data_IF_829850295368
#
_entry.id   IF_829850295368
#
_cell.length_a   1.000
_cell.length_b   1.000
_cell.length_c   1.000
_cell.angle_alpha   90.00
_cell.angle_beta   90.00
_cell.angle_gamma   90.00
#
_symmetry.space_group_name_H-M   'P 1'
#
loop_
_entity.id
_entity.type
_entity.pdbx_description
1 polymer ?
#
# COMPACT_ATOMS: atom_id res chain seq x y z
N UNK A 1 -7.36 -2.02 -6.05
CA UNK A 1 -7.50 -1.96 -5.05
C UNK A 1 -8.58 -1.37 -4.00
N UNK A 2 -10.04 -2.12 -3.37
CA UNK A 2 -10.76 -1.34 -2.77
C UNK A 2 -9.97 -0.93 -1.82
N UNK A 3 -11.18 0.27 -0.86
CA UNK A 3 -10.45 0.93 0.68
C UNK A 3 -10.86 -0.47 1.67
N UNK A 4 -12.05 -0.96 1.39
CA UNK A 4 -12.48 -1.87 2.58
C UNK A 4 -11.38 -3.34 2.71
N UNK A 5 -10.83 -3.63 1.45
CA UNK A 5 -9.78 -4.65 1.44
C UNK A 5 -8.44 -4.07 2.05
N UNK A 6 -8.04 -2.91 1.52
CA UNK A 6 -6.89 -1.99 1.74
C UNK A 6 -7.03 -1.99 3.33
N UNK A 7 -7.83 -2.00 4.20
CA UNK A 7 -7.95 -1.44 5.81
C UNK A 7 -7.11 -3.33 6.12
N UNK A 8 -7.57 -4.19 5.47
CA UNK A 8 -6.89 -5.55 6.10
C UNK A 8 -5.30 -5.45 6.51
N UNK A 9 -4.83 -4.49 5.75
CA UNK A 9 -3.35 -4.46 6.13
C UNK A 9 -2.76 -3.47 6.83
N UNK A 10 -3.65 -2.66 7.80
CA UNK A 10 -3.81 -1.81 8.54
C UNK A 10 -2.27 -2.40 9.39
N UNK A 11 -1.40 -1.50 10.04
CA UNK A 11 -0.23 -1.68 11.01
C UNK A 11 0.12 -3.12 10.56
N UNK A 12 0.31 -3.41 9.23
CA UNK A 12 1.05 -4.39 8.63
C UNK A 12 2.19 -4.15 7.77
N UNK A 13 3.52 -5.38 8.04
CA UNK A 13 4.07 -5.39 6.89
C UNK A 13 3.93 -6.03 5.38
N UNK A 14 3.67 -5.48 4.27
CA UNK A 14 3.33 -5.58 3.28
C UNK A 14 4.08 -5.70 2.25
N UNK A 15 4.59 -7.04 0.85
CA UNK A 15 4.74 -6.69 -0.31
C UNK A 15 3.58 -6.28 -1.05
N UNK A 16 4.00 -4.45 -0.94
CA UNK A 16 2.99 -4.05 -2.50
C UNK A 16 3.61 -3.73 -3.62
N UNK A 17 3.02 -4.37 -4.41
CA UNK A 17 3.02 -3.89 -6.12
C UNK A 17 2.70 -3.20 -6.88
N UNK A 18 2.55 -1.61 -7.32
CA UNK A 18 1.98 -1.03 -7.89
C UNK A 18 2.82 -0.02 -8.82
N UNK A 19 2.17 0.98 -9.55
CA UNK A 19 2.59 1.46 -10.60
C UNK A 19 2.81 2.81 -10.20
N UNK A 20 4.60 3.34 -10.60
CA UNK A 20 4.54 4.83 -10.32
C UNK A 20 3.96 5.59 -11.82
N UNK A 21 4.80 7.03 -10.70
CA UNK A 21 4.33 8.12 -12.02
C UNK A 21 4.79 8.14 -13.56
N UNK A 22 5.52 7.62 -13.68
CA UNK A 22 6.32 6.98 -15.07
C UNK A 22 5.98 5.58 -15.65
N UNK A 23 4.67 4.90 -15.14
CA UNK A 23 4.22 3.90 -15.80
C UNK A 23 5.00 2.59 -15.17
N UNK A 24 6.14 2.75 -14.72
CA UNK A 24 7.18 1.39 -13.94
C UNK A 24 6.13 0.87 -13.19
N UNK A 25 6.24 -0.57 -13.24
CA UNK A 25 5.65 -1.67 -11.50
C UNK A 25 6.99 -1.75 -10.94
N UNK A 26 6.85 -1.50 -9.77
CA UNK A 26 7.32 -1.53 -8.58
C UNK A 26 7.07 -2.38 -7.69
N UNK A 27 7.80 -3.29 -6.87
CA UNK A 27 7.26 -3.94 -5.81
C UNK A 27 8.04 -4.15 -4.40
N UNK A 28 7.89 -3.87 -4.05
CA UNK A 28 8.44 -3.23 -2.51
C UNK A 28 7.80 -3.91 -0.92
N UNK A 29 8.62 -4.24 -0.15
CA UNK A 29 7.90 -4.43 0.81
C UNK A 29 8.18 -3.11 1.81
N UNK A 30 6.65 -3.22 2.16
CA UNK A 30 6.42 -1.37 2.91
C UNK A 30 5.25 -1.36 4.26
N UNK A 31 6.01 -0.62 5.13
CA UNK A 31 4.72 -0.80 6.84
C UNK A 31 3.42 -0.09 6.21
N UNK A 32 2.43 -0.38 6.51
CA UNK A 32 1.15 0.75 6.25
C UNK A 32 1.02 0.86 7.72
N UNK A 33 0.80 2.53 7.94
CA UNK A 33 0.33 2.78 9.03
C UNK A 33 -0.86 3.32 8.54
N UNK A 34 -1.53 3.94 7.35
CA UNK A 34 -3.21 3.93 7.54
C UNK A 34 -3.41 3.63 6.23
N UNK A 35 -4.82 4.13 6.21
CA UNK A 35 -5.73 3.84 4.99
C UNK A 35 -6.57 4.53 4.82
N UNK A 36 -6.62 5.52 3.98
CA UNK A 36 -7.61 6.67 3.81
C UNK A 36 -7.70 7.98 3.02
N UNK A 37 -8.26 8.97 2.86
CA UNK A 37 -8.38 9.67 1.85
C UNK A 37 -7.47 11.15 1.72
N UNK A 38 -6.72 11.24 0.85
CA UNK A 38 -5.64 12.44 0.66
C UNK A 38 -5.98 13.39 0.13
N UNK A 39 -6.20 14.60 0.46
CA UNK A 39 -6.43 15.91 -0.17
C UNK A 39 -6.04 15.51 -1.61
N UNK A 40 -7.06 15.77 -2.64
CA UNK A 40 -6.32 15.49 -4.43
C UNK A 40 -5.82 14.70 -4.83
N UNK A 41 -5.44 13.64 -3.81
CA UNK A 41 -5.24 12.09 -4.71
C UNK A 41 -6.07 11.16 -4.27
N UNK A 42 -7.28 11.70 -3.67
CA UNK A 42 -8.13 10.39 -3.38
C UNK A 42 -7.54 9.10 -2.54
N UNK A 43 -7.99 7.90 -2.45
CA UNK A 43 -8.29 6.89 -1.67
C UNK A 43 -6.32 6.64 -1.56
N UNK A 44 -6.04 6.45 -0.53
CA UNK A 44 -4.48 6.12 -0.47
C UNK A 44 -4.33 4.59 0.92
N UNK A 45 -3.04 4.19 0.49
CA UNK A 45 -2.20 3.48 1.71
C UNK A 45 -1.49 4.56 1.72
N UNK A 46 -0.99 5.01 3.49
CA UNK A 46 0.12 6.06 3.99
C UNK A 46 1.16 4.53 4.68
N UNK A 47 2.32 4.88 3.38
CA UNK A 47 3.07 3.80 3.91
C UNK A 47 4.48 3.90 4.34
N UNK A 48 6.03 3.38 4.67
CA UNK A 48 7.16 3.87 5.11
C UNK A 48 7.65 4.95 4.26
N UNK A 49 7.32 4.48 2.69
CA UNK A 49 7.70 4.80 1.73
C UNK A 49 6.69 6.23 1.33
N UNK A 50 5.67 6.80 1.71
CA UNK A 50 4.70 8.20 1.50
C UNK A 50 3.36 7.63 1.12
N UNK A 51 2.67 7.85 0.68
CA UNK A 51 0.88 7.74 0.03
C UNK A 51 0.89 7.20 -1.13
N UNK A 52 0.58 6.03 -1.53
CA UNK A 52 -0.08 4.78 -2.45
C UNK A 52 -1.46 5.09 -2.75
N UNK A 53 -1.74 5.77 -4.06
CA UNK A 53 -3.13 5.80 -4.29
C UNK A 53 -3.97 4.00 -4.69
N UNK A 54 -4.82 4.01 -3.87
CA UNK A 54 -5.30 2.74 -4.11
C UNK A 54 -5.83 2.10 -5.35
N UNK A 55 -5.72 3.10 -6.51
CA UNK A 55 -5.95 3.17 -8.10
C UNK A 55 -5.10 1.98 -8.83
N UNK A 56 -3.35 2.64 -8.20
CA UNK A 56 -2.61 2.00 -8.48
C UNK A 56 -1.78 1.17 -8.06
N UNK A 57 -2.32 0.14 -7.35
CA UNK A 57 -2.06 -0.84 -6.33
C UNK A 57 -2.43 -2.37 -7.10
N UNK A 58 -1.60 -2.78 -7.74
CA UNK A 58 -1.68 -4.13 -8.82
C UNK A 58 -1.82 -5.28 -7.74
N UNK A 59 -1.00 -5.29 -6.52
CA UNK A 59 -0.99 -6.73 -5.32
C UNK A 59 -0.20 -5.81 -3.95
N UNK A 60 -1.22 -6.42 -3.12
CA UNK A 60 -0.91 -6.55 -1.71
C UNK A 60 -0.74 -7.58 -1.02
N UNK A 61 0.33 -8.25 -0.27
CA UNK A 61 0.49 -9.11 0.22
C UNK A 61 0.90 -9.23 1.46
N UNK A 62 1.00 -9.79 2.73
CA UNK A 62 0.95 -9.75 3.98
C UNK A 62 2.15 -10.50 3.67
N UNK A 63 3.29 -9.50 4.56
CA UNK A 63 4.47 -10.64 4.87
C UNK A 63 4.25 -10.73 6.24
N UNK A 64 4.55 -11.95 6.66
CA UNK A 64 4.36 -12.24 7.62
C UNK A 64 5.93 -12.23 8.58
N UNK A 65 5.61 -11.32 10.04
CA UNK A 65 6.94 -11.20 10.34
C UNK A 65 7.35 -12.48 10.56
N UNK A 66 8.08 -13.42 10.41
CA UNK A 66 8.79 -14.08 11.09
C UNK A 66 9.36 -13.77 12.57
N UNK A 67 9.00 -14.65 13.59
CA UNK A 67 8.95 -14.12 15.34
C UNK A 67 10.02 -15.03 15.31
N UNK A 68 11.13 -14.40 15.13
CA UNK A 68 12.17 -14.94 15.80
C UNK A 68 12.68 -14.65 17.28
#
# INVERSE_FOLDING_TARGET
MGIHEAKRFLNSNVRLTWTNRKGDEISESLFVYEVGFVPLYGPCLVTSKGEIRLDRIQGCELIEASAA
#
